data_IF_098785148366
#
_entry.id   IF_098785148366
#
_cell.length_a   1.000
_cell.length_b   1.000
_cell.length_c   1.000
_cell.angle_alpha   90.00
_cell.angle_beta   90.00
_cell.angle_gamma   90.00
#
_symmetry.space_group_name_H-M   'P 1'
#
loop_
_entity.id
_entity.type
_entity.pdbx_description
1 polymer ?
#
# COMPACT_ATOMS: atom_id res chain seq x y z
N UNK A 1 -15.54 -18.86 14.11
CA UNK A 1 -14.34 -18.19 12.95
C UNK A 1 -14.28 -17.47 12.54
N UNK A 2 -14.02 -16.11 12.43
CA UNK A 2 -13.86 -15.14 11.73
C UNK A 2 -12.88 -15.09 10.75
N UNK A 3 -13.43 -14.92 9.56
CA UNK A 3 -11.77 -14.95 8.49
C UNK A 3 -11.76 -13.31 7.88
N UNK A 4 -11.29 -12.71 7.62
CA UNK A 4 -11.23 -11.41 6.48
C UNK A 4 -9.52 -11.68 6.17
N UNK A 5 -10.01 -11.38 4.71
CA UNK A 5 -8.90 -10.74 3.82
C UNK A 5 -8.66 -9.41 3.19
N UNK A 6 -7.77 -8.74 2.89
CA UNK A 6 -7.66 -7.79 2.46
C UNK A 6 -6.81 -7.38 1.39
N UNK A 7 -7.01 -6.87 0.07
CA UNK A 7 -6.27 -7.57 -1.32
C UNK A 7 -5.19 -6.21 -1.19
N UNK A 8 -3.89 -6.67 -2.10
CA UNK A 8 -3.04 -5.41 -1.74
C UNK A 8 -3.73 -4.58 -3.27
N UNK A 9 -3.02 -3.62 -3.30
CA UNK A 9 -3.18 -2.28 -4.30
C UNK A 9 -2.12 -1.79 -4.85
N UNK A 10 -2.42 -1.19 -6.20
CA UNK A 10 -1.42 -0.14 -7.31
C UNK A 10 -2.04 1.14 -7.01
N UNK A 11 -1.38 2.01 -6.66
CA UNK A 11 -1.58 3.27 -6.79
C UNK A 11 -1.56 3.75 -8.40
N UNK A 12 -2.33 4.11 -9.05
CA UNK A 12 -1.88 4.46 -10.62
C UNK A 12 -2.43 5.99 -10.73
N UNK A 13 -2.26 6.72 -9.94
CA UNK A 13 -2.01 8.00 -10.28
C UNK A 13 -1.98 8.46 -9.03
N UNK A 14 -1.20 10.11 -9.08
CA UNK A 14 -1.27 11.24 -7.91
C UNK A 14 -0.13 10.61 -6.91
N UNK A 15 0.00 9.41 -6.32
CA UNK A 15 1.10 9.09 -5.27
C UNK A 15 2.52 10.01 -5.61
N UNK A 16 2.87 10.34 -4.55
CA UNK A 16 2.49 10.05 -3.30
C UNK A 16 2.47 11.48 -2.76
N UNK A 17 1.64 11.68 -3.22
CA UNK A 17 0.51 13.75 -3.04
C UNK A 17 0.24 13.31 -1.84
N UNK A 18 -0.62 11.95 -1.70
CA UNK A 18 -1.74 11.33 -0.46
C UNK A 18 -0.54 11.63 0.58
N UNK A 19 0.13 11.48 0.91
CA UNK A 19 1.48 12.07 2.51
C UNK A 19 1.55 13.75 2.44
N UNK A 20 1.25 14.18 1.56
CA UNK A 20 0.62 15.78 1.10
C UNK A 20 -0.32 16.89 1.20
N UNK A 21 -1.16 15.98 1.63
CA UNK A 21 -2.59 16.63 1.21
C UNK A 21 -2.95 16.86 -0.23
N UNK A 22 -2.87 15.92 -0.82
CA UNK A 22 -3.06 15.33 -2.04
C UNK A 22 -4.44 14.97 -2.42
N UNK A 23 -3.85 14.08 -3.75
CA UNK A 23 -5.00 13.42 -4.18
C UNK A 23 -4.44 12.31 -4.51
N UNK A 24 -5.24 11.07 -4.89
CA UNK A 24 -4.60 9.76 -5.62
C UNK A 24 -5.71 9.08 -6.12
N UNK A 25 -5.68 8.26 -7.06
CA UNK A 25 -6.30 7.26 -7.39
C UNK A 25 -5.81 6.22 -7.25
N UNK A 26 -6.64 4.68 -7.03
CA UNK A 26 -5.72 3.45 -6.70
C UNK A 26 -6.69 2.21 -6.50
N UNK A 27 -6.31 1.25 -6.80
CA UNK A 27 -7.52 0.53 -6.79
C UNK A 27 -6.92 -1.14 -6.51
N UNK A 28 -7.38 -1.84 -5.82
CA UNK A 28 -7.26 -3.41 -5.41
C UNK A 28 -7.33 -4.20 -6.36
N UNK A 29 -6.07 -5.42 -6.30
CA UNK A 29 -5.49 -6.16 -6.95
C UNK A 29 -5.93 -7.70 -6.28
N UNK A 30 -6.18 -8.49 -7.02
CA UNK A 30 -6.39 -10.28 -6.71
C UNK A 30 -5.61 -10.85 -6.80
N UNK A 31 -4.13 -10.38 -7.57
CA UNK A 31 -2.84 -11.05 -7.24
C UNK A 31 -2.25 -11.48 -5.96
N UNK A 32 -2.82 -10.60 -5.03
CA UNK A 32 -1.91 -10.66 -3.56
C UNK A 32 -2.97 -10.55 -2.51
N UNK A 33 -3.05 -10.76 -1.24
CA UNK A 33 -4.04 -10.48 -0.21
C UNK A 33 -3.67 -10.98 1.26
N UNK A 34 -3.62 -10.07 2.19
CA UNK A 34 -3.44 -10.54 3.46
C UNK A 34 -4.92 -11.00 4.01
N UNK A 35 -4.33 -12.16 5.05
CA UNK A 35 -5.85 -12.78 5.45
C UNK A 35 -5.43 -12.65 6.88
N UNK A 36 -6.23 -12.43 7.69
CA UNK A 36 -6.61 -12.55 9.61
C UNK A 36 -7.60 -13.91 9.77
N UNK A 37 -7.44 -14.15 10.62
CA UNK A 37 -8.37 -15.03 11.08
C UNK A 37 -8.06 -14.93 12.86
N UNK A 38 -9.48 -15.29 13.27
CA UNK A 38 -10.07 -14.83 14.86
C UNK A 38 -10.86 -16.38 15.04
N UNK A 39 -10.46 -17.25 15.82
CA UNK A 39 -10.88 -17.77 16.48
C UNK A 39 -11.44 -18.19 18.27
N UNK A 40 -12.73 -17.56 18.44
CA UNK A 40 -13.17 -17.85 20.13
C UNK A 40 -12.36 -18.67 20.70
N UNK A 41 -12.22 -18.74 21.78
CA UNK A 41 -11.54 -19.47 23.03
C UNK A 41 -12.83 -19.16 24.23
N UNK A 42 -12.66 -19.95 25.05
CA UNK A 42 -13.78 -20.01 25.94
C UNK A 42 -13.40 -19.61 27.03
N UNK A 43 -12.15 -18.49 26.91
CA UNK A 43 -11.62 -17.88 28.06
C UNK A 43 -10.97 -16.34 28.13
N UNK A 44 -10.89 -15.38 28.21
CA UNK A 44 -10.79 -13.85 27.96
C UNK A 44 -9.34 -13.95 27.43
N UNK A 45 -8.72 -14.99 27.37
CA UNK A 45 -7.49 -15.20 26.72
C UNK A 45 -6.64 -15.11 25.26
N UNK A 46 -6.13 -14.37 25.10
CA UNK A 46 -5.60 -13.39 23.24
C UNK A 46 -4.24 -14.35 23.02
N UNK A 47 -4.26 -15.15 21.85
CA UNK A 47 -2.94 -15.52 21.60
C UNK A 47 -2.71 -15.21 20.34
N UNK A 48 -1.81 -14.87 20.10
CA UNK A 48 -1.24 -14.82 18.72
C UNK A 48 -0.44 -16.00 17.74
N UNK A 49 -0.89 -16.39 16.76
CA UNK A 49 0.12 -17.02 16.35
C UNK A 49 0.95 -17.32 14.96
N UNK A 50 2.37 -16.77 15.64
CA UNK A 50 3.21 -15.98 14.49
C UNK A 50 3.34 -16.96 13.19
N UNK A 51 3.82 -16.37 12.39
CA UNK A 51 3.65 -16.93 11.07
C UNK A 51 5.41 -17.47 10.92
N UNK A 52 6.04 -18.61 10.41
CA UNK A 52 6.56 -19.34 10.59
C UNK A 52 7.65 -18.43 9.60
N UNK A 53 7.18 -18.13 8.07
CA UNK A 53 7.94 -17.60 7.25
C UNK A 53 8.04 -16.01 7.13
N UNK A 54 7.15 -15.34 8.24
CA UNK A 54 7.13 -14.16 8.12
C UNK A 54 8.14 -13.76 9.42
N UNK A 55 7.74 -14.44 10.39
CA UNK A 55 7.99 -14.26 12.43
C UNK A 55 9.20 -15.13 12.20
N UNK A 56 10.10 -15.20 12.47
CA UNK A 56 11.18 -15.76 12.37
C UNK A 56 11.79 -15.70 13.76
N UNK A 57 11.43 -16.64 14.77
CA UNK A 57 12.39 -16.40 15.99
C UNK A 57 13.93 -17.69 16.36
N UNK A 58 13.71 -18.18 15.24
CA UNK A 58 14.81 -19.50 15.56
C UNK A 58 15.91 -18.57 14.30
N UNK A 59 17.20 -18.58 14.86
CA UNK A 59 18.24 -18.43 14.48
C UNK A 59 19.42 -19.14 14.52
N UNK A 60 20.46 -19.69 13.30
CA UNK A 60 21.32 -21.13 13.79
C UNK A 60 22.70 -20.55 14.63
N UNK A 61 22.32 -18.71 14.38
CA UNK A 61 23.98 -18.11 14.80
C UNK A 61 23.79 -16.43 15.06
N UNK A 62 24.54 -15.86 15.99
CA UNK A 62 24.42 -15.01 16.01
C UNK A 62 24.93 -14.13 14.87
N UNK A 63 25.35 -14.22 13.82
CA UNK A 63 25.70 -14.13 12.17
C UNK A 63 24.61 -14.46 11.74
N UNK A 64 23.77 -15.15 11.75
CA UNK A 64 22.37 -15.34 10.95
C UNK A 64 21.62 -13.91 11.75
N UNK A 65 21.82 -14.37 12.80
CA UNK A 65 20.71 -13.04 13.77
C UNK A 65 20.90 -11.91 12.64
N UNK A 66 22.25 -11.78 12.67
CA UNK A 66 22.40 -10.39 12.14
C UNK A 66 21.91 -9.83 11.01
N UNK A 67 22.44 -11.38 10.02
CA UNK A 67 21.66 -10.95 8.96
C UNK A 67 20.42 -10.75 8.27
N UNK A 68 19.60 -11.70 9.21
CA UNK A 68 18.22 -11.27 9.20
C UNK A 68 17.87 -10.51 9.52
N UNK A 69 18.07 -9.50 10.52
CA UNK A 69 18.20 -8.14 11.22
C UNK A 69 18.40 -7.33 10.63
N UNK A 70 19.28 -7.33 9.39
CA UNK A 70 19.75 -6.57 8.17
C UNK A 70 18.33 -6.31 7.20
N UNK A 71 18.58 -7.73 7.11
CA UNK A 71 17.27 -7.85 5.67
C UNK A 71 16.25 -8.11 6.13
N UNK A 72 15.85 -8.00 7.45
CA UNK A 72 14.18 -7.98 7.47
C UNK A 72 13.75 -6.81 8.88
N UNK A 73 14.52 -6.65 9.23
CA UNK A 73 14.50 -5.30 10.25
C UNK A 73 14.17 -6.27 11.67
N UNK A 74 14.21 -5.06 13.04
CA UNK A 74 13.54 -5.96 14.04
C UNK A 74 12.28 -5.98 14.37
N UNK A 75 11.57 -5.70 12.86
CA UNK A 75 9.75 -5.90 13.32
C UNK A 75 8.95 -7.04 12.21
N UNK A 76 8.95 -8.38 12.79
CA UNK A 76 8.20 -9.16 12.23
C UNK A 76 6.50 -8.14 11.73
N UNK A 77 6.01 -9.04 11.18
CA UNK A 77 4.24 -8.71 10.77
C UNK A 77 3.69 -8.34 12.47
N UNK A 78 4.11 -9.57 13.68
CA UNK A 78 3.82 -9.65 14.96
C UNK A 78 3.45 -8.70 15.57
N UNK A 79 4.35 -7.89 15.24
CA UNK A 79 4.17 -6.22 15.39
C UNK A 79 2.90 -5.10 15.55
N UNK A 80 2.72 -5.18 14.07
CA UNK A 80 1.18 -4.80 13.21
C UNK A 80 -0.24 -5.39 14.02
N UNK A 81 -0.24 -7.18 14.41
CA UNK A 81 -1.25 -6.97 14.84
C UNK A 81 -1.09 -6.52 16.44
N UNK A 82 -0.10 -6.84 16.90
CA UNK A 82 0.41 -5.82 18.46
C UNK A 82 -0.07 -4.91 18.48
N UNK A 83 -0.06 -4.02 17.94
CA UNK A 83 -0.33 -2.38 17.61
C UNK A 83 -1.84 -2.06 17.30
N UNK A 84 -2.29 -2.70 16.08
CA UNK A 84 -3.35 -2.79 16.27
C UNK A 84 -5.11 -3.60 16.92
N UNK A 85 -4.26 -4.41 17.47
CA UNK A 85 -5.01 -5.01 18.85
C UNK A 85 -5.09 -3.84 20.33
N UNK A 86 -4.14 -3.23 20.33
CA UNK A 86 -3.95 -2.38 21.61
C UNK A 86 -4.45 -0.81 21.45
N UNK A 87 -4.51 -0.42 19.67
CA UNK A 87 -5.52 0.94 19.36
C UNK A 87 -6.85 0.74 19.53
N UNK A 88 -7.31 -0.68 19.08
CA UNK A 88 -8.48 -1.26 18.63
C UNK A 88 -8.84 -1.33 20.28
N UNK A 89 -8.23 -1.84 21.31
CA UNK A 89 -8.45 -1.79 22.36
C UNK A 89 -8.91 0.16 23.21
N UNK A 90 -7.48 0.79 22.72
CA UNK A 90 -8.14 2.60 23.44
C UNK A 90 -9.16 2.96 22.67
N UNK A 91 -9.80 2.57 21.47
CA UNK A 91 -10.68 3.09 20.75
C UNK A 91 -12.49 2.48 21.35
N UNK A 92 -12.11 0.94 21.79
CA UNK A 92 -13.13 0.19 21.74
C UNK A 92 -13.00 -0.69 23.12
N UNK A 93 -12.58 0.34 24.15
CA UNK A 93 -12.39 -0.64 25.63
C UNK A 93 -13.65 -0.69 26.32
N UNK A 94 -14.88 -0.39 25.97
CA UNK A 94 -16.24 -0.99 26.50
C UNK A 94 -16.36 -2.43 25.91
N UNK A 95 -16.16 -3.06 24.61
CA UNK A 95 -16.81 -4.08 24.37
C UNK A 95 -16.20 -5.49 25.03
N UNK A 96 -15.74 -5.33 26.25
CA UNK A 96 -16.29 -6.97 26.88
C UNK A 96 -14.77 -7.46 26.67
N UNK A 97 -14.54 -8.74 27.93
CA UNK A 97 -13.48 -9.45 27.72
C UNK A 97 -13.66 -10.62 27.17
N UNK A 98 -13.83 -10.93 25.62
CA UNK A 98 -13.61 -11.97 25.44
C UNK A 98 -12.46 -12.40 24.57
N UNK A 99 -11.87 -13.76 24.60
CA UNK A 99 -10.36 -14.20 24.00
C UNK A 99 -10.27 -14.86 22.37
N UNK A 100 -9.63 -14.95 21.70
CA UNK A 100 -9.58 -15.35 20.61
C UNK A 100 -8.34 -15.79 20.11
N UNK A 101 -7.80 -16.97 19.34
CA UNK A 101 -7.02 -17.23 18.75
C UNK A 101 -6.86 -16.60 17.45
N UNK A 102 -5.31 -15.69 17.37
CA UNK A 102 -5.61 -14.83 16.07
C UNK A 102 -3.99 -15.80 15.25
N UNK A 103 -4.57 -15.76 13.86
CA UNK A 103 -3.05 -16.13 12.82
C UNK A 103 -3.71 -15.44 12.06
N UNK A 104 -2.50 -15.55 10.90
CA UNK A 104 -2.88 -14.23 10.01
C UNK A 104 -1.51 -14.79 8.70
N UNK A 105 -1.84 -14.55 7.50
CA UNK A 105 -1.35 -15.20 6.45
C UNK A 105 -1.24 -14.27 5.34
N UNK A 106 -0.46 -13.92 4.74
CA UNK A 106 -0.08 -13.29 3.51
C UNK A 106 0.55 -13.45 2.14
N UNK A 107 0.10 -13.44 1.17
CA UNK A 107 0.96 -13.28 -0.39
C UNK A 107 1.46 -12.14 -0.96
N UNK A 108 1.40 -11.16 -0.25
CA UNK A 108 1.70 -9.73 -0.87
C UNK A 108 3.18 -9.60 -0.76
N UNK A 109 3.85 -9.35 -1.69
CA UNK A 109 5.49 -9.85 -1.59
C UNK A 109 5.81 -8.33 -0.84
N UNK A 110 7.11 -8.47 0.12
CA UNK A 110 7.81 -7.99 1.40
C UNK A 110 7.84 -6.56 0.82
N UNK A 111 7.69 -5.14 1.55
CA UNK A 111 8.42 -4.35 0.91
C UNK A 111 8.24 -3.20 -0.49
N UNK A 112 7.76 -3.89 -1.41
CA UNK A 112 8.02 -3.97 -2.45
C UNK A 112 6.79 -2.88 -2.80
N UNK A 113 6.20 -2.32 -1.95
CA UNK A 113 5.35 -1.28 -2.21
C UNK A 113 3.75 -1.12 -2.67
N UNK A 114 3.69 -2.26 -2.30
CA UNK A 114 1.75 -3.01 -2.79
C UNK A 114 0.55 -2.88 -1.56
N UNK A 115 1.22 -2.03 -0.08
CA UNK A 115 0.53 -1.82 0.63
C UNK A 115 0.27 -3.41 1.52
N UNK A 116 1.01 -4.12 1.86
CA UNK A 116 1.30 -5.35 2.68
C UNK A 116 0.81 -5.23 4.48
N UNK A 117 1.54 -3.72 5.09
CA UNK A 117 1.59 -3.67 6.13
C UNK A 117 0.29 -3.36 6.35
N UNK A 118 -0.76 -2.07 5.51
CA UNK A 118 -2.03 -1.89 5.80
C UNK A 118 -2.62 -2.68 5.63
N UNK A 119 -2.49 -3.81 4.24
CA UNK A 119 -3.50 -5.00 4.35
C UNK A 119 -3.63 -5.69 5.60
N UNK A 120 -2.48 -6.19 6.15
CA UNK A 120 -2.50 -6.70 7.73
C UNK A 120 -3.67 -6.13 8.81
N UNK A 121 -2.96 -4.65 8.37
CA UNK A 121 -4.10 -4.06 9.85
C UNK A 121 -5.24 -4.09 9.30
N UNK A 122 -5.94 -3.54 8.27
CA UNK A 122 -6.85 -3.38 7.89
C UNK A 122 -8.08 -4.74 7.99
N UNK A 123 -7.18 -6.18 7.78
CA UNK A 123 -7.95 -7.63 7.74
C UNK A 123 -8.30 -7.82 9.29
N UNK A 124 -7.33 -7.25 10.15
CA UNK A 124 -7.57 -7.33 11.25
C UNK A 124 -8.33 -6.57 12.27
N UNK A 125 -8.57 -5.41 12.04
CA UNK A 125 -9.49 -4.73 12.21
C UNK A 125 -10.94 -4.68 11.75
N UNK A 126 -11.31 -5.01 10.37
CA UNK A 126 -12.39 -6.17 9.56
C UNK A 126 -12.76 -6.81 10.83
N UNK A 127 -11.72 -7.66 11.31
CA UNK A 127 -11.96 -9.19 12.08
C UNK A 127 -12.15 -8.89 13.34
N UNK A 128 -11.74 -7.98 13.97
CA UNK A 128 -11.75 -7.26 14.93
C UNK A 128 -13.18 -6.51 15.47
N UNK A 129 -13.12 -6.16 14.38
CA UNK A 129 -14.99 -5.31 14.86
C UNK A 129 -16.21 -5.90 14.40
N UNK A 130 -15.83 -7.22 13.18
CA UNK A 130 -17.40 -8.68 13.41
C UNK A 130 -17.19 -9.13 15.15
N UNK A 131 -15.98 -9.30 15.41
CA UNK A 131 -15.60 -10.48 16.55
C UNK A 131 -16.42 -9.65 17.83
N UNK A 132 -16.05 -8.21 17.96
CA UNK A 132 -16.65 -7.61 18.90
C UNK A 132 -17.97 -7.00 18.57
N UNK A 133 -18.59 -7.30 17.61
CA UNK A 133 -19.91 -6.54 16.87
C UNK A 133 -19.73 -4.86 16.96
N UNK A 134 -19.01 -4.08 16.70
CA UNK A 134 -18.72 -2.83 16.41
C UNK A 134 -18.43 -2.54 15.34
N UNK A 135 -18.96 -3.10 14.05
CA UNK A 135 -18.39 -2.74 12.44
C UNK A 135 -19.21 -1.44 12.01
N UNK A 136 -20.58 -1.61 12.91
CA UNK A 136 -21.01 -0.02 12.89
C UNK A 136 -20.93 1.29 13.78
N UNK A 137 -19.85 1.11 14.37
CA UNK A 137 -19.94 2.20 16.06
C UNK A 137 -19.09 3.40 14.59
N UNK A 138 -18.25 2.98 13.36
CA UNK A 138 -17.27 3.89 12.81
C UNK A 138 -18.10 3.61 11.26
N UNK A 139 -17.69 4.89 10.33
CA UNK A 139 -18.43 4.95 9.20
C UNK A 139 -16.68 4.88 8.59
N UNK A 140 -16.58 3.93 7.99
CA UNK A 140 -15.80 3.72 6.42
C UNK A 140 -14.26 4.41 6.11
N UNK A 141 -14.36 5.32 6.55
CA UNK A 141 -13.56 6.67 6.61
C UNK A 141 -12.48 6.70 7.63
N UNK A 142 -13.42 6.55 9.17
CA UNK A 142 -12.87 6.15 10.04
C UNK A 142 -12.50 4.97 10.27
N UNK A 143 -12.40 3.88 9.58
CA UNK A 143 -12.18 2.61 10.05
C UNK A 143 -10.89 2.93 9.21
N UNK A 144 -10.68 3.47 7.90
CA UNK A 144 -9.27 4.04 6.73
C UNK A 144 -8.30 4.75 8.46
N UNK A 145 -9.03 5.50 8.56
CA UNK A 145 -8.01 6.51 9.76
C UNK A 145 -7.40 5.65 10.81
N UNK A 146 -8.59 5.10 11.51
CA UNK A 146 -7.74 3.80 12.60
C UNK A 146 -6.60 3.37 12.23
N UNK A 147 -6.97 2.69 11.03
CA UNK A 147 -5.64 1.97 10.19
C UNK A 147 -4.30 2.65 10.07
N UNK A 148 -4.41 3.98 9.71
CA UNK A 148 -3.63 4.46 9.55
C UNK A 148 -2.91 5.24 11.00
N UNK A 149 -3.91 5.65 12.23
CA UNK A 149 -3.21 5.58 13.31
C UNK A 149 -2.41 4.71 14.21
N UNK A 150 -2.77 3.21 13.47
CA UNK A 150 -2.42 2.11 13.74
C UNK A 150 -0.31 2.48 13.54
N UNK A 151 -0.18 2.35 12.15
CA UNK A 151 1.25 2.89 11.36
C UNK A 151 1.71 4.47 12.13
N UNK A 152 1.13 4.95 12.30
CA UNK A 152 1.56 6.33 12.57
C UNK A 152 1.65 6.96 13.74
N UNK A 153 0.81 6.66 14.74
CA UNK A 153 0.94 6.37 16.16
C UNK A 153 1.41 5.91 17.23
N UNK A 154 1.06 4.23 17.05
CA UNK A 154 1.64 3.19 17.69
C UNK A 154 3.07 2.89 16.77
N UNK A 155 3.40 2.68 16.27
CA UNK A 155 4.25 2.33 14.72
C UNK A 155 5.87 3.45 14.99
N UNK A 156 5.30 4.61 14.75
CA UNK A 156 6.09 6.24 14.33
C UNK A 156 5.93 5.87 12.89
N UNK A 157 5.63 5.24 12.08
CA UNK A 157 6.00 4.86 10.58
C UNK A 157 5.26 6.10 9.84
N UNK A 158 6.05 6.39 8.96
CA UNK A 158 5.75 7.82 8.33
C UNK A 158 5.00 7.14 6.66
N UNK A 159 3.48 6.85 7.18
CA UNK A 159 3.06 5.77 5.46
C UNK A 159 2.10 7.07 5.30
N UNK A 160 1.67 7.11 4.33
CA UNK A 160 0.47 7.42 3.41
C UNK A 160 -0.66 7.31 3.60
N UNK A 161 -1.55 7.73 3.70
CA UNK A 161 -3.00 7.72 3.61
C UNK A 161 -3.75 7.00 2.79
N UNK A 162 -3.06 7.08 1.34
CA UNK A 162 -3.99 5.86 0.26
C UNK A 162 -4.57 4.23 0.38
N UNK A 163 -3.42 3.71 1.04
CA UNK A 163 -3.46 2.35 1.27
C UNK A 163 -4.38 1.89 2.10
N UNK A 164 -4.63 2.44 3.03
CA UNK A 164 -5.43 2.40 4.30
C UNK A 164 -7.00 2.52 3.80
N UNK A 165 -7.11 3.72 2.97
CA UNK A 165 -8.58 4.28 2.37
C UNK A 165 -8.89 3.09 1.30
N UNK A 166 -8.20 2.82 0.06
CA UNK A 166 -8.60 1.99 -0.82
C UNK A 166 -8.52 0.56 -0.44
N UNK A 167 -7.83 -0.06 0.63
CA UNK A 167 -7.86 -1.23 1.14
C UNK A 167 -9.14 -1.52 2.24
N UNK A 168 -9.46 -0.76 2.84
CA UNK A 168 -10.93 -0.66 3.83
C UNK A 168 -12.31 -0.50 2.77
N UNK A 169 -11.88 0.21 1.84
CA UNK A 169 -13.44 0.28 0.99
C UNK A 169 -13.09 -0.95 -0.25
N UNK A 170 -12.15 -1.12 -0.46
CA UNK A 170 -11.62 -1.91 -1.72
C UNK A 170 -12.16 -1.68 -3.25
N UNK A 171 -11.44 -2.33 -4.37
CA UNK A 171 -12.24 -1.73 -5.55
C UNK A 171 -11.48 -0.57 -6.32
N UNK A 172 -11.81 0.53 -7.05
CA UNK A 172 -11.17 1.38 -7.42
C UNK A 172 -11.45 2.56 -6.73
N UNK A 173 -10.69 3.19 -6.70
CA UNK A 173 -11.36 4.68 -5.70
C UNK A 173 -10.18 6.08 -6.05
N UNK A 174 -11.21 7.32 -6.15
CA UNK A 174 -10.46 8.77 -6.33
C UNK A 174 -10.69 8.77 -4.90
N UNK A 175 -9.40 9.43 -4.35
CA UNK A 175 -9.16 10.00 -2.78
C UNK A 175 -8.78 11.31 -2.83
N UNK A 176 -9.44 12.30 -2.29
CA UNK A 176 -8.82 13.63 -1.91
C UNK A 176 -8.52 13.95 -0.24
N UNK A 177 -7.41 14.07 -0.35
CA UNK A 177 -6.71 14.23 0.96
C UNK A 177 -6.72 15.57 1.52
N UNK A 178 -7.53 17.00 1.22
CA UNK A 178 -7.13 18.41 1.57
C UNK A 178 -6.98 18.34 2.72
N UNK A 179 -5.98 19.30 3.05
CA UNK A 179 -5.62 19.91 4.68
C UNK A 179 -6.95 19.85 5.50
N UNK A 180 -7.60 21.15 4.58
CA UNK A 180 -8.82 21.44 5.41
C UNK A 180 -9.90 20.08 5.66
N UNK A 181 -9.89 19.17 4.72
CA UNK A 181 -10.78 18.07 4.91
C UNK A 181 -10.15 17.57 6.13
N UNK A 182 -9.00 17.31 5.94
CA UNK A 182 -8.68 16.10 7.04
C UNK A 182 -8.97 16.99 8.48
N UNK A 183 -7.86 18.49 8.83
CA UNK A 183 -8.30 19.57 10.11
C UNK A 183 -9.67 19.39 10.41
N UNK A 184 -10.69 19.36 9.29
CA UNK A 184 -12.24 19.70 9.58
C UNK A 184 -13.02 18.62 10.53
N UNK A 185 -12.45 17.36 9.98
CA UNK A 185 -13.17 16.03 10.23
C UNK A 185 -12.48 14.73 10.82
N UNK A 186 -11.37 14.72 10.41
CA UNK A 186 -10.20 13.32 10.25
C UNK A 186 -9.46 13.07 9.11
N UNK A 187 -10.07 12.63 8.24
CA UNK A 187 -10.60 11.94 7.20
C UNK A 187 -10.78 13.04 5.63
N UNK A 188 -10.40 12.54 4.75
CA UNK A 188 -10.62 12.74 3.36
C UNK A 188 -11.79 12.54 2.44
N UNK A 189 -12.19 13.00 1.26
CA UNK A 189 -13.26 13.04 0.66
C UNK A 189 -12.64 11.43 -0.43
N UNK A 190 -13.56 10.55 -0.14
CA UNK A 190 -13.44 9.44 -1.30
C UNK A 190 -14.47 8.76 -1.82
N UNK A 191 -14.46 8.53 -2.91
CA UNK A 191 -15.29 7.93 -4.00
C UNK A 191 -14.72 7.20 -4.81
N UNK A 192 -15.64 6.29 -5.32
CA UNK A 192 -15.60 4.97 -6.49
C UNK A 192 -15.45 5.43 -7.57
N UNK A 193 -14.96 4.67 -8.52
CA UNK A 193 -14.56 5.46 -9.99
C UNK A 193 -15.53 4.60 -10.47
N UNK A 194 -16.78 5.41 -11.58
CA UNK A 194 -16.96 4.73 -12.62
C UNK A 194 -15.90 3.84 -13.54
N UNK A 195 -15.94 2.85 -14.17
CA UNK A 195 -15.62 2.49 -15.28
C UNK A 195 -15.96 1.34 -15.81
N UNK A 196 -15.65 1.49 -17.51
CA UNK A 196 -16.20 0.83 -18.69
C UNK A 196 -15.82 -1.46 -18.40
N UNK A 197 -14.23 -1.10 -17.38
CA UNK A 197 -13.12 -1.73 -17.86
C UNK A 197 -12.23 -1.18 -17.30
N UNK A 198 -11.03 -1.90 -17.20
CA UNK A 198 -9.31 -1.57 -16.42
C UNK A 198 -8.79 -2.04 -17.82
N UNK A 199 -7.76 -1.45 -18.39
CA UNK A 199 -6.59 -1.67 -19.17
C UNK A 199 -6.05 -3.05 -18.93
N UNK A 200 -5.44 -3.88 -19.89
CA UNK A 200 -4.35 -4.91 -19.65
C UNK A 200 -3.07 -4.30 -18.86
N UNK A 201 -3.10 -4.41 -17.32
CA UNK A 201 -1.72 -4.37 -16.98
C UNK A 201 -1.11 -5.65 -15.98
N UNK A 202 0.51 -4.87 -15.86
CA UNK A 202 1.13 -5.95 -15.19
C UNK A 202 2.06 -5.54 -14.08
N UNK A 203 2.00 -6.15 -12.89
CA UNK A 203 3.03 -5.55 -11.98
C UNK A 203 4.08 -6.40 -12.61
N UNK A 204 5.66 -6.17 -12.10
CA UNK A 204 6.80 -6.89 -11.56
C UNK A 204 7.26 -6.03 -10.26
N UNK A 205 7.76 -6.96 -9.96
CA UNK A 205 8.91 -7.00 -8.46
C UNK A 205 10.18 -7.77 -8.20
N UNK A 206 10.42 -7.34 -7.32
CA UNK A 206 11.87 -7.86 -6.61
C UNK A 206 11.91 -9.10 -5.55
N UNK A 207 12.19 -9.63 -4.88
CA UNK A 207 12.21 -10.72 -4.17
C UNK A 207 13.22 -9.91 -2.77
N UNK A 208 14.48 -9.13 -3.75
CA UNK A 208 15.33 -8.75 -2.23
C UNK A 208 15.20 -7.00 -3.09
N UNK A 209 13.73 -6.25 -2.06
CA UNK A 209 13.69 -4.77 -2.40
C UNK A 209 14.98 -4.16 -1.31
N UNK A 210 16.12 -3.65 -1.99
CA UNK A 210 16.55 -2.84 -1.16
C UNK A 210 15.42 -1.69 -0.17
N UNK A 211 15.79 -1.30 1.40
CA UNK A 211 15.18 -0.61 1.95
C UNK A 211 15.10 0.56 1.52
N UNK A 212 14.29 0.66 0.71
CA UNK A 212 14.41 2.39 -0.41
C UNK A 212 12.77 2.80 0.35
N UNK A 213 12.33 2.35 1.08
CA UNK A 213 10.79 3.34 1.73
C UNK A 213 10.66 4.10 2.43
N UNK A 214 11.78 4.36 4.26
CA UNK A 214 11.91 5.02 4.58
C UNK A 214 12.89 6.13 4.31
N UNK A 215 13.85 5.60 3.40
CA UNK A 215 15.01 6.47 3.27
C UNK A 215 14.49 7.80 1.80
N UNK A 216 13.33 7.18 1.24
CA UNK A 216 13.01 8.20 -0.32
C UNK A 216 12.20 8.85 0.58
N UNK A 217 11.36 9.01 1.69
CA UNK A 217 10.14 10.07 1.97
C UNK A 217 10.36 10.65 3.02
N UNK A 218 11.79 10.76 3.72
CA UNK A 218 12.27 11.51 4.65
C UNK A 218 12.46 12.78 4.22
N UNK A 219 13.61 13.54 3.25
CA UNK A 219 14.10 14.40 2.81
C UNK A 219 13.10 15.24 1.78
N UNK A 220 12.15 14.52 0.95
CA UNK A 220 11.29 15.02 0.35
C UNK A 220 9.99 15.76 1.15
N UNK A 221 9.67 14.89 2.77
CA UNK A 221 8.61 15.49 3.54
C UNK A 221 9.43 16.39 4.57
N UNK A 222 10.75 16.35 4.63
CA UNK A 222 11.48 17.61 5.55
C UNK A 222 11.21 19.03 4.44
N UNK A 223 11.75 19.05 3.08
CA UNK A 223 11.69 20.23 2.47
C UNK A 223 10.61 20.60 2.26
N UNK A 224 9.47 19.93 1.85
CA UNK A 224 8.06 19.89 1.95
C UNK A 224 7.57 21.12 3.15
N UNK A 225 8.07 20.56 4.34
CA UNK A 225 7.04 21.34 6.09
C UNK A 225 7.69 22.10 5.74
N UNK A 226 9.04 22.53 5.66
CA UNK A 226 10.22 23.48 5.75
C UNK A 226 9.65 24.70 4.65
N UNK A 227 8.53 24.41 3.52
CA UNK A 227 7.49 24.98 2.79
C UNK A 227 8.79 25.97 1.29
N UNK A 228 9.16 24.51 0.81
CA UNK A 228 9.66 24.47 -0.36
C UNK A 228 9.19 24.43 -1.62
N UNK A 229 8.64 25.55 -2.14
CA UNK A 229 8.13 26.22 -3.33
C UNK A 229 8.26 25.00 -4.30
N UNK A 230 8.78 24.24 -4.36
CA UNK A 230 9.18 23.60 -6.16
C UNK A 230 8.87 22.31 -5.29
N UNK A 231 8.79 21.74 -4.23
CA UNK A 231 8.52 20.25 -3.15
C UNK A 231 6.99 20.51 -3.43
N UNK A 232 6.63 21.65 -2.74
CA UNK A 232 5.09 21.75 -2.65
C UNK A 232 3.93 21.93 -4.11
N UNK A 233 5.00 22.88 -5.38
CA UNK A 233 4.37 22.66 -6.49
C UNK A 233 4.34 21.47 -7.17
N UNK A 234 5.23 20.66 -7.19
CA UNK A 234 5.63 19.36 -7.52
C UNK A 234 4.26 18.22 -6.55
N UNK A 235 3.71 18.63 -5.41
CA UNK A 235 2.78 17.83 -4.91
C UNK A 235 1.27 18.43 -5.63
N UNK A 236 1.50 19.23 -5.62
CA UNK A 236 0.21 19.59 -6.26
C UNK A 236 0.16 19.16 -7.79
N UNK A 237 1.06 18.95 -8.48
CA UNK A 237 0.87 18.58 -10.25
C UNK A 237 0.70 17.09 -9.50
N UNK A 238 0.81 16.51 -8.88
CA UNK A 238 1.06 14.52 -8.53
C UNK A 238 -0.89 15.08 -8.26
N UNK A 239 -1.07 15.50 -7.62
CA UNK A 239 -2.71 15.85 -7.11
C UNK A 239 -3.14 15.72 -8.35
N UNK A 240 -2.97 17.15 -9.61
CA UNK A 240 -3.81 17.04 -10.66
C UNK A 240 -3.65 16.01 -11.57
N UNK A 241 -2.61 14.98 -11.64
CA UNK A 241 -2.49 13.78 -12.35
C UNK A 241 -3.45 12.78 -11.97
N UNK A 242 -4.04 12.80 -10.21
CA UNK A 242 -4.77 12.41 -9.42
C UNK A 242 -6.49 12.92 -10.91
N UNK A 243 -6.76 13.70 -10.46
CA UNK A 243 -8.02 14.27 -11.23
C UNK A 243 -7.96 14.10 -12.65
N UNK A 244 -6.77 14.60 -13.27
CA UNK A 244 -6.96 13.90 -14.90
C UNK A 244 -7.10 12.23 -15.22
N UNK A 245 -6.63 11.54 -14.03
CA UNK A 245 -6.79 10.00 -13.94
C UNK A 245 -7.89 9.55 -13.70
N UNK A 246 -8.69 10.33 -12.94
CA UNK A 246 -10.62 9.70 -12.78
C UNK A 246 -10.92 10.18 -13.77
N UNK A 247 -11.11 11.14 -14.33
CA UNK A 247 -11.54 11.47 -15.67
C UNK A 247 -11.52 11.34 -16.82
N UNK A 248 -9.83 10.46 -17.24
CA UNK A 248 -9.95 9.25 -17.85
C UNK A 248 -10.60 8.31 -17.78
N UNK A 249 -10.38 7.67 -16.74
CA UNK A 249 -11.18 6.36 -16.73
C UNK A 249 -12.59 6.45 -16.69
N UNK A 250 -13.21 7.70 -16.03
CA UNK A 250 -14.25 7.39 -16.41
C UNK A 250 -14.97 7.77 -17.49
N UNK A 251 -14.26 8.85 -18.67
CA UNK A 251 -14.59 8.76 -19.83
C UNK A 251 -14.23 7.41 -20.42
N UNK A 252 -13.09 6.33 -20.16
CA UNK A 252 -12.90 5.25 -20.93
C UNK A 252 -11.68 5.37 -22.03
N UNK A 253 -11.13 6.65 -21.48
CA UNK A 253 -9.97 7.17 -22.15
C UNK A 253 -8.44 6.37 -21.97
N UNK A 254 -7.78 5.83 -22.18
CA UNK A 254 -6.66 4.51 -21.79
C UNK A 254 -5.76 4.90 -22.46
N UNK A 255 -5.61 5.70 -23.68
CA UNK A 255 -4.35 6.23 -24.32
C UNK A 255 -3.93 7.21 -23.18
N UNK A 256 -4.93 8.38 -22.74
CA UNK A 256 -5.02 9.50 -22.06
C UNK A 256 -4.25 8.94 -20.60
N UNK A 257 -4.82 7.79 -20.09
CA UNK A 257 -4.32 7.42 -18.76
C UNK A 257 -3.00 6.88 -19.04
N UNK A 258 -2.47 6.09 -19.79
CA UNK A 258 -1.36 5.51 -20.24
C UNK A 258 0.08 6.93 -20.16
N UNK A 259 -0.57 8.84 -20.39
CA UNK A 259 -0.06 9.21 -20.82
C UNK A 259 0.39 9.67 -19.21
N UNK A 260 -0.61 10.11 -18.92
CA UNK A 260 -0.79 10.43 -17.25
C UNK A 260 -0.20 9.55 -16.66
N UNK A 261 -0.01 8.41 -16.42
CA UNK A 261 1.06 7.09 -15.78
C UNK A 261 2.55 7.24 -16.09
N UNK A 262 2.68 7.88 -17.25
CA UNK A 262 4.45 8.25 -17.44
C UNK A 262 4.56 9.64 -16.83
N UNK A 263 3.49 10.95 -17.02
CA UNK A 263 3.93 11.80 -16.20
C UNK A 263 3.79 11.85 -15.13
N UNK A 264 3.67 10.87 -14.30
CA UNK A 264 3.44 10.73 -12.78
C UNK A 264 5.08 10.21 -12.49
N UNK A 265 5.36 9.07 -13.62
CA UNK A 265 6.85 8.66 -13.49
C UNK A 265 7.63 9.72 -13.16
N UNK A 266 7.85 10.85 -14.79
CA UNK A 266 8.69 11.52 -15.28
C UNK A 266 9.00 12.54 -13.88
N UNK A 267 7.80 12.91 -12.78
CA UNK A 267 7.70 14.15 -11.85
C UNK A 267 8.18 13.33 -10.25
N UNK A 268 7.90 12.20 -10.67
CA UNK A 268 8.49 11.06 -9.57
C UNK A 268 10.03 11.08 -9.64
N UNK A 269 10.34 10.60 -10.96
CA UNK A 269 12.09 10.81 -11.17
C UNK A 269 12.67 12.49 -10.76
N UNK A 270 11.90 13.65 -11.32
CA UNK A 270 12.81 14.86 -11.04
C UNK A 270 12.36 14.99 -9.62
N UNK A 271 11.71 14.55 -8.91
CA UNK A 271 11.17 14.61 -7.58
C UNK A 271 12.37 13.87 -6.56
N UNK A 272 12.98 12.54 -6.87
CA UNK A 272 13.63 12.19 -5.65
C UNK A 272 15.14 11.73 -6.65
N UNK A 273 14.85 12.19 -7.88
CA UNK A 273 16.76 11.65 -8.52
C UNK A 273 17.17 10.16 -8.60
N UNK A 274 18.03 9.90 -9.81
CA UNK A 274 17.71 8.70 -9.92
C UNK A 274 18.88 7.83 -8.42
N UNK A 275 19.52 8.54 -7.82
CA UNK A 275 20.25 8.21 -6.40
C UNK A 275 19.40 7.71 -6.14
N UNK A 276 18.15 8.06 -5.17
CA UNK A 276 17.30 7.86 -4.12
C UNK A 276 16.44 6.57 -4.95
N UNK A 277 15.71 6.94 -6.26
CA UNK A 277 14.90 5.97 -6.68
C UNK A 277 15.94 4.61 -6.88
N UNK A 278 17.07 4.02 -6.90
CA UNK A 278 17.79 3.35 -7.17
C UNK A 278 17.96 2.54 -8.60
N UNK A 279 19.19 1.45 -8.54
CA UNK A 279 19.34 1.19 -9.87
C UNK A 279 18.54 0.04 -10.45
N UNK A 280 17.76 -0.66 -9.38
CA UNK A 280 16.87 -2.32 -9.82
C UNK A 280 15.64 -1.30 -10.10
N UNK A 281 15.36 -0.46 -8.98
CA UNK A 281 13.75 0.17 -9.41
C UNK A 281 13.70 0.73 -10.91
N UNK A 282 14.99 1.43 -11.62
CA UNK A 282 15.54 2.29 -12.72
C UNK A 282 15.33 0.90 -14.12
N UNK A 283 15.87 0.05 -13.76
CA UNK A 283 16.04 -1.00 -14.28
C UNK A 283 14.71 -1.92 -15.16
N UNK A 284 13.71 -1.90 -13.92
CA UNK A 284 12.36 -2.17 -14.22
C UNK A 284 11.57 -1.39 -14.86
N UNK A 285 11.42 0.26 -14.34
CA UNK A 285 11.00 0.75 -15.61
C UNK A 285 11.82 0.71 -17.08
N UNK A 286 13.23 0.65 -17.04
CA UNK A 286 13.89 1.21 -17.96
C UNK A 286 13.16 -0.02 -18.90
N UNK A 287 12.78 -2.03 -18.37
CA UNK A 287 12.29 -2.91 -19.31
C UNK A 287 10.99 -1.90 -20.00
N UNK A 288 9.96 -1.99 -18.93
CA UNK A 288 8.49 -1.27 -19.55
C UNK A 288 8.78 -0.33 -20.66
N UNK A 289 9.49 0.83 -20.49
CA UNK A 289 9.58 2.50 -21.52
C UNK A 289 9.81 1.48 -22.65
N UNK A 290 11.27 0.69 -22.80
CA UNK A 290 11.86 -0.24 -24.18
C UNK A 290 10.44 -0.61 -24.96
N UNK A 291 9.18 -1.04 -24.32
CA UNK A 291 8.51 -2.36 -24.83
C UNK A 291 7.42 -1.08 -25.29
N UNK A 292 7.38 0.49 -25.14
CA UNK A 292 6.43 1.13 -25.51
C UNK A 292 5.21 1.43 -23.92
N UNK A 293 5.51 0.75 -23.04
CA UNK A 293 4.46 0.54 -21.89
C UNK A 293 4.55 1.59 -20.84
N UNK A 294 3.28 2.82 -20.76
CA UNK A 294 3.32 3.43 -19.13
C UNK A 294 3.64 2.55 -18.25
N UNK A 295 4.73 3.17 -17.65
CA UNK A 295 5.06 2.77 -15.94
C UNK A 295 5.15 3.39 -15.16
N UNK A 296 5.02 3.08 -14.00
CA UNK A 296 5.27 3.71 -12.32
C UNK A 296 5.68 3.21 -11.24
N UNK A 297 6.65 3.21 -10.30
CA UNK A 297 5.91 2.52 -9.25
C UNK A 297 4.46 2.61 -8.07
N UNK A 298 3.93 1.57 -8.07
CA UNK A 298 2.51 1.52 -7.50
C UNK A 298 2.65 1.98 -5.89
N UNK A 299 3.33 1.81 -5.37
CA UNK A 299 3.67 2.86 -4.23
C UNK A 299 5.25 3.27 -3.47
N UNK A 300 6.09 2.79 -2.96
CA UNK A 300 7.13 3.11 -2.71
C UNK A 300 8.79 2.83 -2.88
N UNK A 301 8.42 1.81 -4.17
CA UNK A 301 9.29 1.39 -5.25
C UNK A 301 9.42 -0.29 -4.70
N UNK A 302 10.01 -0.76 -5.19
CA UNK A 302 10.60 -2.38 -4.89
C UNK A 302 9.72 -3.29 -6.09
N UNK A 303 8.39 -2.44 -6.51
CA UNK A 303 7.52 -2.91 -7.98
C UNK A 303 7.64 -2.23 -8.67
N UNK A 304 7.08 -2.48 -9.62
CA UNK A 304 7.02 -1.52 -10.96
C UNK A 304 5.09 -1.96 -11.39
N UNK A 305 3.99 -1.23 -11.89
CA UNK A 305 3.32 -1.49 -12.26
C UNK A 305 3.28 -0.70 -13.74
N UNK A 306 2.61 -1.66 -14.91
CA UNK A 306 2.76 -0.80 -15.91
C UNK A 306 1.48 -1.12 -16.51
N UNK A 307 0.57 -0.37 -17.87
CA UNK A 307 -0.03 -0.74 -19.20
C UNK A 307 0.96 -1.54 -19.89
N UNK A 308 -0.06 -2.94 -20.96
CA UNK A 308 0.69 -3.19 -21.96
C UNK A 308 -0.58 -3.58 -23.07
N UNK A 309 0.47 -3.46 -23.99
CA UNK A 309 -0.62 -3.57 -25.86
C UNK A 309 -0.22 -4.28 -26.22
N UNK A 310 -1.20 -5.77 -26.45
CA UNK A 310 -0.33 -6.80 -26.77
C UNK A 310 1.19 -7.38 -26.87
N UNK A 311 2.04 -7.33 -26.14
CA UNK A 311 3.19 -7.69 -25.79
C UNK A 311 3.46 -8.30 -24.14
N UNK A 312 2.84 -8.64 -23.43
CA UNK A 312 2.78 -9.09 -22.21
C UNK A 312 4.23 -10.31 -22.04
N UNK A 313 3.88 -11.01 -23.25
CA UNK A 313 4.82 -12.29 -23.39
C UNK A 313 6.30 -11.83 -23.17
N UNK A 314 6.44 -10.77 -24.23
CA UNK A 314 7.82 -10.55 -24.61
C UNK A 314 8.32 -9.61 -23.35
N UNK A 315 7.84 -8.66 -22.63
CA UNK A 315 8.38 -8.24 -21.24
C UNK A 315 8.03 -8.60 -20.21
N UNK A 316 7.39 -10.41 -20.23
CA UNK A 316 7.30 -11.01 -19.04
C UNK A 316 8.69 -11.85 -18.80
N UNK A 317 9.65 -12.41 -20.51
CA UNK A 317 10.42 -12.93 -20.70
C UNK A 317 11.53 -12.53 -20.21
N UNK A 318 11.37 -11.03 -20.65
CA UNK A 318 12.76 -9.91 -20.14
C UNK A 318 12.56 -9.80 -18.35
N UNK A 319 11.59 -9.41 -18.11
CA UNK A 319 11.53 -9.43 -16.67
C UNK A 319 12.15 -10.40 -15.77
N UNK A 320 11.39 -12.16 -16.15
CA UNK A 320 11.73 -13.48 -15.91
C UNK A 320 13.49 -13.31 -16.39
N UNK A 321 14.35 -13.00 -16.97
CA UNK A 321 15.49 -13.20 -17.35
C UNK A 321 16.12 -12.60 -16.44
N UNK A 322 16.06 -11.81 -16.03
CA UNK A 322 16.74 -10.82 -15.83
C UNK A 322 16.14 -10.90 -13.94
N UNK A 323 15.59 -11.92 -13.12
CA UNK A 323 15.31 -12.57 -12.02
C UNK A 323 14.22 -11.53 -11.12
N UNK A 324 13.42 -10.77 -12.01
CA UNK A 324 12.06 -10.24 -11.54
C UNK A 324 10.56 -10.98 -11.86
N UNK A 325 9.99 -11.16 -10.69
CA UNK A 325 8.77 -11.47 -11.26
C UNK A 325 7.74 -10.60 -11.66
N UNK A 326 7.06 -11.10 -12.51
CA UNK A 326 5.74 -10.20 -13.43
C UNK A 326 4.66 -10.92 -13.53
N UNK A 327 3.79 -10.73 -13.22
CA UNK A 327 2.23 -10.78 -13.59
C UNK A 327 1.14 -10.15 -14.22
N UNK A 328 0.30 -10.72 -14.89
CA UNK A 328 -0.83 -9.79 -15.31
C UNK A 328 -1.76 -9.67 -14.06
N UNK A 329 -2.25 -7.67 -14.18
CA UNK A 329 -3.14 -7.68 -13.03
C UNK A 329 -4.52 -7.87 -13.34
N UNK A 330 -4.85 -8.47 -12.03
CA UNK A 330 -6.34 -8.94 -11.53
C UNK A 330 -6.99 -7.66 -10.82
N UNK A 331 -7.79 -7.10 -11.47
CA UNK A 331 -8.30 -5.65 -10.71
C UNK A 331 -9.30 -6.34 -9.94
N UNK A 332 -9.33 -5.54 -8.92
CA UNK A 332 -10.96 -6.06 -7.81
C UNK A 332 -11.95 -4.82 -8.33
N UNK A 333 -12.53 -5.13 -9.39
CA UNK A 333 -13.69 -4.22 -9.66
C UNK A 333 -15.02 -5.07 -9.90
#
# INVERSE_FOLDING_TARGET
MIIKKVYARIGIAGNPSDGFYGKTVSCCIRNFAARVSLEPVSSSVIRFLPLPRMDCFRFDSLDDLGVQAEKYGYYGAIRLIYATCALFHKEFGDVGERGFLLSYDTTIPRQVGLGGSSAIIVALLKALAEYYEVQDRLIPEKWAELAWRVEHEELGIAAGLQDRVVQTFGGLMYMDFAKQLIDQRGYGSYRPLRHQGMPDAFIAYTDNPRKYSGAMHNPVRYSYMAGDKAVIFKMAEFALLADQAADAIECCELTRLGSIIKTNWQLRRELYGDALLGEDNLAMIGIAQRYGCPAKFPGSGGAVFGLYYNRYEQIAEVYTRLGYHIEKVIWDI
#
